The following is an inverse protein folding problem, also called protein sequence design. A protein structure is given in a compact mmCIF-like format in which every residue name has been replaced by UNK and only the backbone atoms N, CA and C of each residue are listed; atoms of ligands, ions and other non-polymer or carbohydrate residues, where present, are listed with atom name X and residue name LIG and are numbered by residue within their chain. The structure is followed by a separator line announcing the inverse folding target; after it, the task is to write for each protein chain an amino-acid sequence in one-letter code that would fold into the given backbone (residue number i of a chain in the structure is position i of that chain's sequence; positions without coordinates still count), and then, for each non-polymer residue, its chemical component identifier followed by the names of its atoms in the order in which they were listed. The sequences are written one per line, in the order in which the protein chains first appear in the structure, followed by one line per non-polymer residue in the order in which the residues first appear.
data_IF_887348414910
#
_entry.id   IF_887348414910
#
_cell.length_a   1.000
_cell.length_b   1.000
_cell.length_c   1.000
_cell.angle_alpha   90.00
_cell.angle_beta   90.00
_cell.angle_gamma   90.00
#
_symmetry.space_group_name_H-M   'P 1'
#
loop_
_entity.id
_entity.type
_entity.pdbx_description
1 polymer ?
#
# COMPACT_ATOMS: atom_id res chain seq x y z
N UNK A 1 19.18 17.89 4.40
CA UNK A 1 19.88 16.85 3.72
C UNK A 1 20.02 17.62 2.26
N UNK A 2 20.77 17.89 2.12
CA UNK A 2 21.38 18.66 0.64
C UNK A 2 22.30 17.29 -0.58
N UNK A 3 21.34 16.88 -1.09
CA UNK A 3 21.32 16.17 -2.21
C UNK A 3 22.43 16.75 -3.00
N UNK A 4 23.80 16.38 -3.23
CA UNK A 4 24.68 17.14 -3.89
C UNK A 4 24.87 15.93 -5.08
N UNK A 5 24.52 16.32 -6.90
CA UNK A 5 24.35 15.55 -7.37
C UNK A 5 24.88 16.08 -8.79
N UNK A 6 26.43 16.02 -9.48
CA UNK A 6 26.79 16.11 -10.30
C UNK A 6 26.10 16.78 -11.30
N UNK A 7 24.82 16.40 -11.59
CA UNK A 7 24.17 17.58 -12.65
C UNK A 7 23.55 18.62 -12.27
N UNK A 8 22.76 17.97 -11.04
CA UNK A 8 21.65 19.45 -10.66
C UNK A 8 22.61 20.33 -9.58
N UNK A 9 23.11 21.28 -10.03
CA UNK A 9 24.11 22.15 -9.16
C UNK A 9 23.00 23.39 -8.42
N UNK A 10 21.73 23.20 -8.92
CA UNK A 10 21.01 24.76 -7.93
C UNK A 10 19.84 23.22 -7.53
N UNK A 11 19.90 23.60 -5.62
CA UNK A 11 18.77 22.78 -5.10
C UNK A 11 17.13 23.60 -5.86
N UNK A 12 17.17 24.91 -6.25
CA UNK A 12 15.75 25.23 -6.66
C UNK A 12 15.38 24.69 -7.79
N UNK A 13 16.14 23.74 -8.46
CA UNK A 13 15.95 22.71 -9.85
C UNK A 13 15.32 21.65 -9.68
N UNK A 14 15.94 21.40 -8.54
CA UNK A 14 15.45 20.15 -8.17
C UNK A 14 14.08 19.57 -7.63
N UNK A 15 13.64 21.04 -6.85
CA UNK A 15 11.90 21.25 -6.99
C UNK A 15 11.25 21.29 -8.17
N UNK A 16 11.32 22.04 -9.64
CA UNK A 16 10.41 21.91 -10.27
C UNK A 16 11.04 20.69 -11.18
N UNK A 17 12.14 19.87 -10.99
CA UNK A 17 11.79 18.50 -12.17
C UNK A 17 11.39 17.69 -10.95
N UNK A 18 11.20 17.87 -10.06
CA UNK A 18 10.14 16.81 -9.00
C UNK A 18 9.31 16.57 -9.05
N UNK A 19 8.85 17.99 -9.59
CA UNK A 19 7.06 18.79 -9.59
C UNK A 19 6.79 18.28 -10.74
N UNK A 20 7.70 18.66 -11.88
CA UNK A 20 7.28 18.17 -13.37
C UNK A 20 7.01 16.76 -13.07
N UNK A 21 7.87 15.78 -12.76
CA UNK A 21 8.13 14.52 -13.16
C UNK A 21 6.34 13.71 -12.13
N UNK A 22 6.71 14.34 -11.12
CA UNK A 22 5.23 13.89 -10.79
C UNK A 22 4.13 14.05 -11.36
N UNK A 23 3.56 15.75 -11.91
CA UNK A 23 2.56 16.25 -12.57
C UNK A 23 2.56 15.05 -14.14
N UNK A 24 3.70 14.41 -14.70
CA UNK A 24 3.88 14.23 -16.00
C UNK A 24 3.24 12.61 -15.75
N UNK A 25 3.50 12.25 -14.83
CA UNK A 25 3.67 10.83 -14.44
C UNK A 25 1.92 10.54 -13.73
N UNK A 26 1.38 11.43 -13.06
CA UNK A 26 -0.38 11.79 -12.67
C UNK A 26 -0.96 11.64 -14.08
N UNK A 27 -0.78 12.60 -14.81
CA UNK A 27 -1.26 12.89 -15.90
C UNK A 27 -1.49 11.59 -17.36
N UNK A 28 -0.21 10.84 -17.47
CA UNK A 28 0.07 9.55 -17.79
C UNK A 28 -0.73 8.71 -17.05
N UNK A 29 -0.38 8.01 -16.01
CA UNK A 29 -0.64 6.93 -15.35
C UNK A 29 -2.00 6.82 -14.79
N UNK A 30 -2.34 8.18 -14.06
CA UNK A 30 -3.38 8.79 -13.16
C UNK A 30 -2.83 8.56 -11.58
N UNK A 31 -3.95 8.32 -10.49
CA UNK A 31 -3.11 8.08 -9.02
C UNK A 31 -2.39 6.99 -9.06
N UNK A 32 -1.31 6.96 -8.24
CA UNK A 32 -0.57 6.42 -7.97
C UNK A 32 -0.70 4.73 -6.91
N UNK A 33 -1.89 5.15 -6.37
CA UNK A 33 -2.49 4.02 -5.66
C UNK A 33 -2.99 3.22 -6.49
N UNK A 34 -3.59 3.56 -7.64
CA UNK A 34 -4.55 2.27 -8.37
C UNK A 34 -2.95 1.42 -8.50
N UNK A 35 -1.74 1.72 -9.19
CA UNK A 35 -1.22 0.54 -9.53
C UNK A 35 -0.75 -0.42 -7.82
N UNK A 36 -0.29 0.14 -6.92
CA UNK A 36 -0.24 -0.50 -5.81
C UNK A 36 -1.67 -1.41 -5.51
N UNK A 37 -2.64 -0.59 -5.52
CA UNK A 37 -4.13 -1.86 -5.42
C UNK A 37 -4.17 -2.89 -6.48
N UNK A 38 -3.80 -2.32 -7.48
CA UNK A 38 -3.77 -3.40 -8.65
C UNK A 38 -2.73 -4.68 -8.77
N UNK A 39 -1.38 -4.29 -7.93
CA UNK A 39 -0.51 -4.94 -7.90
C UNK A 39 -0.93 -6.04 -6.26
N UNK A 40 -1.55 -4.97 -5.29
CA UNK A 40 -2.10 -6.01 -4.09
C UNK A 40 -3.12 -7.06 -4.38
N UNK A 41 -3.54 -6.79 -4.95
CA UNK A 41 -5.22 -7.48 -5.38
C UNK A 41 -4.38 -8.77 -6.52
N UNK A 42 -3.82 -8.81 -7.15
CA UNK A 42 -3.36 -9.27 -8.08
C UNK A 42 -2.65 -10.86 -7.31
N UNK A 43 -1.58 -10.13 -6.20
CA UNK A 43 -0.58 -10.69 -5.96
C UNK A 43 -1.52 -11.92 -5.08
N UNK A 44 -2.57 -11.13 -3.91
CA UNK A 44 -4.04 -11.64 -3.26
C UNK A 44 -4.22 -12.96 -4.22
N UNK A 45 -4.71 -12.51 -5.24
CA UNK A 45 -5.98 -13.70 -6.19
C UNK A 45 -4.72 -14.65 -6.71
N UNK A 46 -3.16 -14.64 -6.73
CA UNK A 46 -2.27 -15.63 -7.53
C UNK A 46 -1.72 -16.03 -5.94
N UNK A 47 -1.54 -15.73 -4.87
CA UNK A 47 -1.24 -16.32 -3.60
C UNK A 47 -2.53 -17.72 -3.19
N UNK A 48 -3.57 -16.75 -3.79
CA UNK A 48 -4.92 -17.84 -3.53
C UNK A 48 -4.35 -19.04 -4.25
N UNK A 49 -4.89 -18.65 -5.78
CA UNK A 49 -4.62 -20.02 -6.70
C UNK A 49 -3.46 -20.72 -6.43
N UNK A 50 -2.11 -20.29 -6.07
CA UNK A 50 -0.88 -21.36 -5.97
C UNK A 50 -1.12 -22.02 -4.94
N UNK A 51 -1.75 -21.29 -3.71
CA UNK A 51 -2.31 -22.59 -2.34
C UNK A 51 -3.24 -23.77 -2.85
N UNK A 52 -4.41 -22.88 -3.52
CA UNK A 52 -5.32 -24.38 -3.89
C UNK A 52 -4.85 -25.23 -4.66
N UNK A 53 -4.18 -24.43 -5.89
CA UNK A 53 -2.94 -25.79 -6.56
C UNK A 53 -2.24 -26.81 -5.39
N UNK A 54 -1.38 -26.11 -4.82
CA UNK A 54 -0.76 -27.10 -3.92
C UNK A 54 -1.28 -28.31 -3.03
N UNK A 55 -2.32 -27.35 -2.61
CA UNK A 55 -3.69 -28.46 -1.81
C UNK A 55 -4.25 -29.68 -2.71
N UNK A 56 -4.57 -29.29 -3.68
CA UNK A 56 -5.38 -30.32 -4.71
C UNK A 56 -3.98 -31.30 -5.26
N UNK A 57 -2.83 -31.12 -5.33
CA UNK A 57 -1.73 -31.75 -5.50
C UNK A 57 -1.11 -32.21 -4.61
N UNK A 58 -1.32 -32.04 -3.65
CA UNK A 58 -0.72 -32.74 -2.46
C UNK A 58 0.47 -32.63 -2.27
N UNK A 59 0.87 -31.23 -2.20
CA UNK A 59 2.28 -30.57 -2.56
C UNK A 59 2.61 -29.93 -0.50
N UNK A 60 3.48 -30.42 -0.52
CA UNK A 60 4.30 -30.01 0.99
C UNK A 60 5.33 -29.30 0.79
N UNK A 61 5.57 -28.79 1.69
CA UNK A 61 6.96 -27.95 1.66
C UNK A 61 7.77 -28.60 2.78
N UNK A 62 9.21 -28.91 1.78
CA UNK A 62 10.29 -30.15 2.37
C UNK A 62 11.36 -29.01 2.27
N UNK A 63 11.52 -28.98 3.76
CA UNK A 63 12.98 -28.30 4.17
C UNK A 63 14.49 -28.54 3.82
N UNK A 64 14.50 -30.18 3.84
CA UNK A 64 15.62 -30.07 3.21
C UNK A 64 16.09 -29.79 1.70
N UNK A 65 14.82 -29.73 0.90
CA UNK A 65 15.24 -29.56 -0.55
C UNK A 65 14.69 -28.42 -0.98
N UNK A 66 14.22 -27.13 0.16
CA UNK A 66 13.48 -26.24 -0.15
C UNK A 66 12.62 -25.87 -0.69
N UNK A 67 11.98 -26.84 -1.44
CA UNK A 67 10.55 -26.90 -2.63
C UNK A 67 9.38 -27.58 -1.76
N UNK A 68 8.16 -27.34 -2.72
CA UNK A 68 7.15 -28.18 -2.45
C UNK A 68 7.32 -29.39 -3.32
N UNK A 69 6.94 -30.52 -2.86
CA UNK A 69 6.96 -31.85 -3.35
C UNK A 69 5.81 -32.64 -2.44
N UNK A 70 5.55 -33.55 -3.64
CA UNK A 70 4.19 -34.72 -3.68
C UNK A 70 4.28 -35.37 -2.19
N UNK A 71 3.77 -35.51 -1.51
CA UNK A 71 4.07 -36.58 0.04
C UNK A 71 2.61 -37.41 0.14
N UNK A 72 2.46 -38.42 0.85
CA UNK A 72 1.48 -39.04 0.50
C UNK A 72 0.82 -38.19 2.51
N UNK A 73 1.37 -38.05 3.00
CA UNK A 73 0.80 -37.45 4.25
C UNK A 73 0.66 -35.47 4.11
N UNK A 74 0.13 -35.45 3.65
CA UNK A 74 0.26 -33.72 3.44
C UNK A 74 -0.41 -33.09 4.56
N UNK A 75 0.86 -32.01 4.97
CA UNK A 75 0.59 -31.35 6.42
C UNK A 75 0.10 -29.75 5.61
N UNK A 76 -1.10 -28.95 6.16
CA UNK A 76 -1.23 -27.54 6.54
C UNK A 76 -0.04 -26.81 6.25
N UNK A 77 -0.03 -26.06 5.69
CA UNK A 77 0.67 -24.94 5.31
C UNK A 77 0.17 -23.78 6.20
N UNK A 78 0.37 -23.75 7.21
CA UNK A 78 -0.16 -22.69 8.11
C UNK A 78 0.50 -20.91 7.74
N UNK A 79 2.11 -21.06 7.16
CA UNK A 79 2.77 -19.89 6.98
C UNK A 79 1.99 -19.37 5.57
N UNK A 80 1.85 -20.33 4.43
CA UNK A 80 1.37 -19.53 3.42
C UNK A 80 -0.23 -19.05 3.97
N UNK A 81 -1.21 -19.53 4.37
CA UNK A 81 -2.49 -18.95 5.08
C UNK A 81 -1.91 -18.01 6.04
N UNK A 82 -1.36 -17.73 6.63
CA UNK A 82 -1.35 -16.49 7.38
C UNK A 82 -0.65 -15.40 6.07
N UNK A 83 0.30 -15.77 5.34
CA UNK A 83 0.60 -14.64 4.49
C UNK A 83 -0.51 -14.49 3.08
N UNK A 84 -1.43 -15.27 3.30
CA UNK A 84 -2.74 -15.07 2.49
C UNK A 84 -3.89 -14.11 3.13
N UNK A 85 -3.88 -14.19 4.28
CA UNK A 85 -4.42 -13.78 5.30
C UNK A 85 -3.99 -11.86 5.39
N UNK A 86 -3.08 -11.60 5.10
CA UNK A 86 -1.95 -10.61 5.18
C UNK A 86 -2.01 -9.83 4.03
N UNK A 87 -2.12 -10.52 3.14
CA UNK A 87 -2.00 -9.94 1.36
C UNK A 87 -3.30 -9.39 1.80
N UNK A 88 -4.52 -10.21 1.82
CA UNK A 88 -6.31 -10.16 1.57
C UNK A 88 -5.96 -8.26 2.94
N UNK A 89 -5.56 -8.56 4.02
CA UNK A 89 -5.84 -7.28 4.68
C UNK A 89 -5.05 -6.05 4.19
N UNK A 90 -4.06 -6.37 3.55
CA UNK A 90 -3.33 -5.12 2.84
C UNK A 90 -4.57 -4.69 1.62
N UNK A 91 -4.93 -5.35 0.67
CA UNK A 91 -5.56 -5.17 -0.33
C UNK A 91 -6.97 -4.46 0.44
N UNK A 92 -7.87 -5.33 1.29
CA UNK A 92 -8.80 -4.94 1.74
C UNK A 92 -8.35 -3.34 2.17
N UNK A 93 -7.21 -2.96 2.78
CA UNK A 93 -7.70 -1.58 3.47
C UNK A 93 -7.04 -0.62 2.32
N UNK A 94 -6.46 -0.67 1.23
CA UNK A 94 -6.30 0.03 -0.14
C UNK A 94 -7.77 0.39 -0.81
N UNK A 95 -9.03 -0.74 -1.21
CA UNK A 95 -9.82 -0.60 -0.94
C UNK A 95 -11.05 0.46 -1.02
N UNK A 96 -10.94 1.39 0.20
CA UNK A 96 -11.76 2.69 -0.01
C UNK A 96 -10.98 3.76 -0.53
N UNK A 97 -9.72 3.93 -0.81
CA UNK A 97 -8.81 5.16 -2.00
C UNK A 97 -9.38 4.76 -3.32
N UNK A 98 -10.19 3.52 -3.85
CA UNK A 98 -10.35 3.54 -5.28
C UNK A 98 -11.52 4.35 -6.04
N UNK A 99 -12.83 4.75 -5.11
CA UNK A 99 -13.94 5.38 -5.75
C UNK A 99 -12.95 7.12 -5.37
N UNK A 100 -12.02 7.53 -4.90
CA UNK A 100 -11.28 8.53 -4.82
C UNK A 100 -10.51 9.21 -5.93
N UNK A 101 -9.81 7.39 -5.80
CA UNK A 101 -8.50 7.59 -6.96
C UNK A 101 -9.34 7.93 -8.32
N UNK A 102 -10.43 7.05 -8.78
CA UNK A 102 -11.29 6.95 -10.25
C UNK A 102 -11.81 8.69 -10.06
N UNK A 103 -12.69 8.84 -9.10
CA UNK A 103 -12.95 10.50 -9.23
C UNK A 103 -11.79 11.75 -9.83
N UNK A 104 -11.04 11.65 -9.08
CA UNK A 104 -9.71 12.16 -8.73
C UNK A 104 -9.01 11.78 -10.66
N UNK A 105 -8.98 11.07 -11.30
CA UNK A 105 -8.08 10.95 -12.43
C UNK A 105 -8.44 11.61 -13.42
N UNK A 106 -7.28 12.06 -13.94
CA UNK A 106 -6.99 13.33 -14.86
C UNK A 106 -7.58 12.76 -16.55
N UNK A 107 -7.34 11.82 -16.70
CA UNK A 107 -8.09 11.17 -18.51
C UNK A 107 -9.16 9.77 -18.01
N UNK A 108 -9.01 9.79 -19.27
CA UNK A 108 -10.16 8.69 -19.57
C UNK A 108 -9.26 6.98 -18.88
N UNK A 109 -8.12 7.13 -19.29
CA UNK A 109 -7.72 5.79 -19.65
C UNK A 109 -7.46 5.78 -17.82
N UNK A 110 -7.00 6.69 -17.11
CA UNK A 110 -6.86 6.68 -15.76
C UNK A 110 -8.32 6.13 -14.77
N UNK A 111 -9.12 6.73 -15.98
CA UNK A 111 -10.57 6.58 -14.91
C UNK A 111 -10.96 4.86 -15.52
N UNK A 112 -11.17 4.47 -16.32
CA UNK A 112 -10.91 3.00 -16.85
C UNK A 112 -9.96 2.27 -16.47
N UNK A 113 -8.82 2.51 -15.67
CA UNK A 113 -7.44 1.32 -14.72
C UNK A 113 -8.51 1.68 -13.49
N UNK A 114 -8.69 2.98 -13.03
CA UNK A 114 -9.53 2.94 -11.86
C UNK A 114 -10.57 1.87 -11.67
N UNK A 115 -11.85 1.93 -12.82
CA UNK A 115 -12.60 1.14 -12.48
C UNK A 115 -12.32 -0.01 -12.62
N UNK A 116 -11.63 -0.71 -13.63
CA UNK A 116 -10.66 -2.20 -13.59
C UNK A 116 -10.22 -2.48 -12.43
N UNK A 117 -9.50 -1.31 -11.71
CA UNK A 117 -9.37 -1.96 -10.18
C UNK A 117 -10.18 -2.22 -9.43
N UNK A 118 -11.26 -1.67 -9.53
CA UNK A 118 -12.38 -1.64 -8.64
C UNK A 118 -13.18 -3.12 -9.22
N UNK A 119 -13.47 -3.43 -10.32
CA UNK A 119 -13.66 -4.72 -10.44
C UNK A 119 -13.07 -6.31 -10.27
N UNK A 120 -11.95 -6.29 -10.27
CA UNK A 120 -11.02 -6.70 -9.56
C UNK A 120 -11.33 -6.98 -8.55
N UNK A 121 -11.02 -5.70 -7.85
CA UNK A 121 -11.58 -6.28 -5.94
C UNK A 121 -12.91 -6.82 -5.80
N UNK A 122 -13.94 -6.41 -6.62
CA UNK A 122 -15.12 -6.69 -6.92
C UNK A 122 -15.24 -8.33 -6.91
N UNK A 123 -14.47 -8.97 -8.35
CA UNK A 123 -14.30 -10.31 -8.49
C UNK A 123 -13.42 -10.91 -7.21
N UNK A 124 -12.20 -10.76 -6.85
CA UNK A 124 -11.31 -11.61 -5.73
C UNK A 124 -11.85 -10.97 -4.61
N UNK A 125 -12.63 -10.59 -3.50
CA UNK A 125 -13.20 -9.85 -2.19
C UNK A 125 -14.71 -9.75 -2.04
N UNK A 126 -15.55 -9.82 -3.15
CA UNK A 126 -16.81 -10.09 -2.95
C UNK A 126 -17.10 -8.06 -2.96
N UNK A 127 -18.90 -8.19 -3.13
CA UNK A 127 -18.95 -6.56 -2.88
C UNK A 127 -18.53 -5.83 -1.34
N UNK A 128 -18.06 -4.87 -1.62
CA UNK A 128 -17.68 -3.57 -0.61
C UNK A 128 -18.53 -3.64 0.97
N UNK A 129 -18.24 -4.29 1.91
CA UNK A 129 -18.94 -3.56 3.41
C UNK A 129 -19.08 -2.58 3.19
N UNK A 130 -20.27 -2.41 4.47
CA UNK A 130 -20.77 -0.61 4.20
C UNK A 130 -19.77 0.07 5.21
N UNK A 131 -19.03 -0.17 5.58
CA UNK A 131 -17.66 0.55 6.67
C UNK A 131 -16.97 0.72 5.41
N UNK A 132 -16.55 -0.12 4.64
CA UNK A 132 -15.36 0.28 3.35
C UNK A 132 -16.51 1.47 2.40
N UNK A 133 -17.49 1.33 2.27
CA UNK A 133 -18.56 2.72 1.71
C UNK A 133 -18.01 3.53 2.02
N UNK A 134 -18.91 3.58 3.47
CA UNK A 134 -18.77 4.99 4.12
C UNK A 134 -17.11 5.47 4.01
N UNK A 135 -16.44 4.53 4.13
CA UNK A 135 -14.57 5.17 4.36
C UNK A 135 -14.42 5.78 2.74
N UNK A 136 -14.98 5.13 2.26
CA UNK A 136 -14.52 5.79 0.21
C UNK A 136 -15.66 6.87 0.07
N UNK A 137 -16.39 7.11 0.73
CA UNK A 137 -17.62 8.20 0.53
C UNK A 137 -16.89 9.57 1.35
N UNK A 138 -16.06 9.11 2.28
CA UNK A 138 -15.64 9.93 3.29
C UNK A 138 -14.43 10.92 2.83
N UNK A 139 -13.30 9.98 2.38
CA UNK A 139 -12.40 10.31 1.45
C UNK A 139 -12.70 11.11 0.47
N UNK A 140 -13.42 10.89 -0.73
CA UNK A 140 -13.96 11.64 -1.68
C UNK A 140 -14.56 12.80 -1.32
N UNK A 141 -15.53 13.01 -0.18
CA UNK A 141 -15.94 14.47 -0.17
C UNK A 141 -15.16 15.40 0.49
N UNK A 142 -13.55 14.76 1.91
CA UNK A 142 -12.65 15.37 2.28
C UNK A 142 -11.69 15.80 0.87
N UNK A 143 -11.22 14.99 -0.33
CA UNK A 143 -10.51 15.33 -1.08
C UNK A 143 -11.26 15.96 -2.11
N UNK A 144 -12.58 16.25 -2.31
CA UNK A 144 -13.38 17.26 -2.97
C UNK A 144 -13.19 18.16 -2.61
N UNK A 145 -13.49 18.83 -0.99
CA UNK A 145 -13.48 19.87 -0.30
C UNK A 145 -11.72 20.16 -0.13
N UNK A 146 -10.62 19.27 -0.59
CA UNK A 146 -9.38 19.92 -0.58
C UNK A 146 -9.43 20.79 -1.72
N UNK A 147 -9.66 19.63 -2.87
CA UNK A 147 -9.74 20.07 -4.13
C UNK A 147 -10.35 21.83 -4.71
N UNK A 148 -11.36 22.04 -3.92
CA UNK A 148 -12.58 23.36 -4.04
C UNK A 148 -11.34 24.72 -3.62
N UNK A 149 -11.14 24.05 -2.03
CA UNK A 149 -9.83 25.21 -1.47
C UNK A 149 -8.58 25.82 -2.53
N UNK A 150 -7.98 24.60 -2.76
CA UNK A 150 -7.51 24.63 -3.73
C UNK A 150 -7.59 25.46 -5.02
N UNK A 151 -8.52 25.27 -5.69
CA UNK A 151 -9.03 25.66 -6.89
C UNK A 151 -9.50 27.25 -6.05
N UNK A 152 -9.96 27.94 -5.42
CA UNK A 152 -10.23 28.96 -4.52
C UNK A 152 -8.68 30.10 -4.49
N UNK A 153 -8.43 29.55 -3.77
CA UNK A 153 -7.14 29.97 -3.75
C UNK A 153 -6.34 30.13 -4.88
N UNK A 154 -6.23 29.22 -5.80
CA UNK A 154 -5.62 30.12 -6.97
C UNK A 154 -5.68 31.09 -7.42
N UNK A 155 -7.52 31.41 -7.70
CA UNK A 155 -8.14 32.49 -8.31
C UNK A 155 -8.12 33.51 -7.45
N UNK A 156 -7.70 33.28 -6.20
CA UNK A 156 -7.45 34.46 -5.19
C UNK A 156 -5.74 35.18 -5.11
N UNK A 157 -5.38 34.50 -6.13
CA UNK A 157 -3.75 34.67 -6.16
C UNK A 157 -3.09 33.79 -4.90
N UNK A 158 -3.75 32.91 -3.92
CA UNK A 158 -2.61 33.06 -2.46
C UNK A 158 -2.19 31.45 -3.05
N UNK A 159 -1.44 31.19 -2.58
CA UNK A 159 -0.37 29.69 -2.30
C UNK A 159 -1.23 29.41 -0.92
N UNK A 160 -1.75 27.77 -1.50
CA UNK A 160 -2.81 27.35 -0.22
C UNK A 160 -1.31 26.21 0.08
N UNK A 161 -1.37 26.22 1.29
CA UNK A 161 -0.57 25.11 1.77
C UNK A 161 -1.71 23.68 1.93
N UNK A 162 -1.58 22.56 1.37
CA UNK A 162 -2.48 21.94 1.70
C UNK A 162 -2.15 21.24 2.94
N UNK A 163 -3.29 21.10 4.31
CA UNK A 163 -2.80 20.30 5.00
C UNK A 163 -2.33 19.07 5.35
N UNK A 164 -0.92 18.88 5.80
CA UNK A 164 -0.81 17.25 6.28
C UNK A 164 -0.83 17.62 7.97
N UNK A 165 -2.04 16.80 8.20
CA UNK A 165 -2.15 15.98 9.71
C UNK A 165 -0.81 16.14 9.87
N UNK A 166 -0.21 16.62 11.43
CA UNK A 166 0.96 16.35 11.97
C UNK A 166 1.40 14.85 11.74
N UNK A 167 2.41 14.73 11.20
CA UNK A 167 2.86 13.29 11.19
C UNK A 167 3.83 12.89 12.82
N UNK A 168 2.83 11.96 13.73
CA UNK A 168 3.70 12.20 14.68
C UNK A 168 4.70 11.06 15.23
N UNK A 169 5.45 10.71 13.90
CA UNK A 169 6.57 9.86 14.28
C UNK A 169 7.35 10.00 13.00
N UNK A 170 8.59 10.42 13.69
CA UNK A 170 9.78 10.56 12.37
C UNK A 170 10.56 8.98 12.92
N UNK A 171 10.95 8.54 11.46
CA UNK A 171 11.36 6.99 11.85
C UNK A 171 12.15 6.68 12.68
N UNK A 172 13.25 7.72 13.16
CA UNK A 172 14.06 7.80 13.97
C UNK A 172 13.63 7.37 15.45
N UNK A 173 12.24 8.35 15.51
CA UNK A 173 11.90 7.67 17.49
C UNK A 173 11.52 6.73 17.35
N UNK A 174 10.68 6.18 16.06
CA UNK A 174 10.02 5.05 15.86
C UNK A 174 10.81 3.96 16.35
N UNK A 175 11.94 3.73 14.93
CA UNK A 175 12.91 2.69 15.15
C UNK A 175 13.73 2.85 16.32
N UNK A 176 14.52 3.91 17.62
CA UNK A 176 15.28 4.00 18.79
C UNK A 176 14.04 3.32 19.53
N UNK A 177 12.70 3.46 19.82
CA UNK A 177 11.29 3.18 20.47
C UNK A 177 11.08 1.78 20.35
N UNK A 178 11.63 1.27 19.14
CA UNK A 178 11.61 -0.48 18.82
C UNK A 178 13.21 -0.98 18.80
N UNK A 179 13.95 -0.07 19.05
CA UNK A 179 15.68 -0.54 19.14
C UNK A 179 15.51 -1.05 21.01
N UNK A 180 14.75 0.15 21.27
CA UNK A 180 14.94 -0.12 23.18
C UNK A 180 14.44 -1.10 23.66
N UNK A 181 13.05 -1.20 22.91
CA UNK A 181 12.15 -2.11 23.53
C UNK A 181 12.31 -3.67 23.19
N UNK A 182 13.42 -3.62 22.18
CA UNK A 182 13.85 -5.35 21.68
C UNK A 182 15.18 -5.38 22.78
N UNK A 183 15.70 -4.09 22.81
CA UNK A 183 16.75 -4.30 24.29
C UNK A 183 16.10 -4.88 25.42
N UNK A 184 15.10 -3.98 25.75
CA UNK A 184 14.38 -4.48 27.00
C UNK A 184 13.89 -6.21 26.68
N UNK A 185 13.19 -6.66 25.62
CA UNK A 185 13.22 -8.14 25.74
C UNK A 185 14.07 -8.70 25.66
N UNK A 186 15.26 -8.10 25.34
CA UNK A 186 16.83 -9.09 25.41
C UNK A 186 17.13 -9.37 26.38
N UNK A 187 16.77 -8.43 27.37
CA UNK A 187 17.17 -8.24 28.64
C UNK A 187 17.15 -9.27 29.93
N UNK A 188 15.72 -9.77 29.17
CA UNK A 188 15.24 -10.73 29.92
C UNK A 188 15.22 -12.16 29.73
N UNK A 189 16.30 -12.40 28.55
CA UNK A 189 16.71 -13.72 27.97
C UNK A 189 18.51 -14.08 28.75
N UNK A 190 18.96 -12.91 29.11
CA UNK A 190 20.31 -13.25 29.94
C UNK A 190 20.10 -13.17 31.46
N UNK A 191 18.93 -13.36 32.24
CA UNK A 191 19.18 -14.20 33.41
C UNK A 191 19.73 -15.69 33.23
N UNK A 192 20.32 -16.13 33.99
CA UNK A 192 20.38 -17.93 34.28
C UNK A 192 19.24 -17.85 35.46
N UNK A 193 18.38 -18.69 34.38
CA UNK A 193 17.67 -19.61 35.31
C UNK A 193 18.22 -20.72 35.77
N UNK A 194 18.09 -20.86 37.33
CA UNK A 194 18.19 -21.81 38.52
C UNK A 194 19.92 -20.93 39.15
N UNK A 195 19.48 -20.59 40.49
CA UNK A 195 20.19 -20.86 41.13
C UNK A 195 19.54 -21.49 42.40
#
# INVERSE_FOLDING_TARGET
MCFDHPHFNNPSDHKSYLRNAFKQKYETDGPGILNMAITAIKGYQKAVDDYEYRQNNNLCWNDDTLRYEKTDHPQPDEFMALRIRKMQKIAKNLRPTLLSAKQFAPNKQAKEKAQYAIELYNACLGKPSWKTQMASLFLTVTAVKETSLLIMAKLTGHECKIYQPPVKLSYNKALGKLMEKKAEGIQWMHQPAFA
#
